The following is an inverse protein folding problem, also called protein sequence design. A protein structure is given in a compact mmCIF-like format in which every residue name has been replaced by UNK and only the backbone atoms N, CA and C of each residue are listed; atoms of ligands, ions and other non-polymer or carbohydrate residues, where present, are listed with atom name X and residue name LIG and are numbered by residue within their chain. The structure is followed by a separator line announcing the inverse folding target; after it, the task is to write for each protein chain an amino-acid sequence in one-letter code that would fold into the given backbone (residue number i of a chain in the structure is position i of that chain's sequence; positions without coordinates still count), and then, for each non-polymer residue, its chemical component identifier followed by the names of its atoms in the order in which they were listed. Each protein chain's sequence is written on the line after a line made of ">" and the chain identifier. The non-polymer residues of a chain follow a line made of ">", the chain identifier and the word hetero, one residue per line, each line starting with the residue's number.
data_IF_146750380264
#
_entry.id   IF_146750380264
#
_cell.length_a   1.000
_cell.length_b   1.000
_cell.length_c   1.000
_cell.angle_alpha   90.00
_cell.angle_beta   90.00
_cell.angle_gamma   90.00
#
_symmetry.space_group_name_H-M   'P 1'
#
loop_
_entity.id
_entity.type
_entity.pdbx_description
1 polymer ?
#
# COMPACT_ATOMS: atom_id res chain seq x y z
N UNK A 1 19.82 -24.32 13.87
CA UNK A 1 18.68 -23.70 12.71
C UNK A 1 18.92 -22.36 12.85
N UNK A 2 20.16 -22.36 12.29
CA UNK A 2 20.71 -20.54 11.93
C UNK A 2 19.78 -20.19 11.20
N UNK A 3 19.15 -18.85 11.88
CA UNK A 3 18.45 -17.71 10.90
C UNK A 3 19.17 -17.07 10.40
N UNK A 4 19.52 -17.20 9.27
CA UNK A 4 20.57 -16.04 8.15
C UNK A 4 19.87 -14.87 7.92
N UNK A 5 20.17 -13.57 8.22
CA UNK A 5 19.68 -12.47 7.94
C UNK A 5 19.66 -12.22 6.88
N UNK A 6 18.35 -11.97 6.18
CA UNK A 6 17.92 -11.72 4.53
C UNK A 6 19.11 -10.02 4.07
N UNK A 7 19.55 -10.17 3.49
CA UNK A 7 20.88 -8.82 3.09
C UNK A 7 19.67 -7.82 2.57
N UNK A 8 19.85 -6.37 3.40
CA UNK A 8 19.04 -5.34 3.58
C UNK A 8 20.15 -4.23 2.02
N UNK A 9 19.97 -4.79 0.79
CA UNK A 9 20.34 -4.68 -0.36
C UNK A 9 19.91 -4.46 -1.26
N UNK A 10 18.68 -5.14 -1.32
CA UNK A 10 17.80 -4.90 -2.54
C UNK A 10 16.54 -4.25 -2.91
N UNK A 11 16.43 -2.70 -2.40
CA UNK A 11 15.56 -1.60 -3.44
C UNK A 11 16.13 -0.44 -3.45
N UNK A 12 17.00 -0.22 -3.77
CA UNK A 12 18.33 1.30 -4.70
C UNK A 12 17.75 0.71 -5.91
N UNK A 13 17.05 1.03 -6.60
CA UNK A 13 17.08 1.46 -8.02
C UNK A 13 15.85 0.81 -9.06
N UNK A 14 15.43 1.91 -9.46
CA UNK A 14 14.11 1.49 -10.63
C UNK A 14 12.93 2.50 -10.73
N UNK A 15 13.22 3.93 -10.54
CA UNK A 15 12.22 4.52 -11.09
C UNK A 15 13.12 5.78 -12.12
N UNK A 16 13.68 4.89 -13.29
CA UNK A 16 13.45 6.32 -14.54
C UNK A 16 12.25 6.43 -15.06
N UNK A 17 12.25 7.67 -14.94
CA UNK A 17 11.32 8.67 -15.00
C UNK A 17 10.73 8.37 -16.67
N UNK A 18 9.06 7.36 -17.07
CA UNK A 18 8.98 7.56 -18.16
C UNK A 18 7.06 7.28 -18.27
N UNK A 19 6.95 8.49 -18.30
CA UNK A 19 6.14 8.87 -19.20
C UNK A 19 4.46 8.96 -19.35
N UNK A 20 3.67 8.74 -18.40
CA UNK A 20 2.06 8.66 -18.64
C UNK A 20 1.74 8.49 -16.78
N UNK A 21 1.24 8.92 -16.09
CA UNK A 21 0.07 8.09 -15.16
C UNK A 21 -0.14 8.94 -14.13
N UNK A 22 -1.07 9.57 -14.13
CA UNK A 22 -1.59 10.99 -13.03
C UNK A 22 -1.08 11.15 -11.88
N UNK A 23 -0.93 11.69 -11.37
CA UNK A 23 -0.53 12.51 -9.90
C UNK A 23 -2.08 12.02 -9.46
N UNK A 24 -2.28 11.52 -9.15
CA UNK A 24 -3.80 11.19 -8.74
C UNK A 24 -3.79 12.38 -7.90
N UNK A 25 -5.30 13.17 -7.75
CA UNK A 25 -5.42 14.57 -7.33
C UNK A 25 -5.56 14.31 -6.07
N UNK A 26 -6.09 15.12 -5.50
CA UNK A 26 -6.03 15.49 -3.80
C UNK A 26 -7.48 14.90 -3.41
N UNK A 27 -8.47 14.97 -4.56
CA UNK A 27 -9.85 14.27 -4.71
C UNK A 27 -10.18 12.70 -4.43
N UNK A 28 -8.66 11.87 -5.56
CA UNK A 28 -8.31 10.44 -5.52
C UNK A 28 -8.38 10.28 -4.42
N UNK A 29 -7.32 10.65 -3.47
CA UNK A 29 -6.59 10.36 -2.28
C UNK A 29 -7.43 10.47 -1.33
N UNK A 30 -8.23 11.62 -1.45
CA UNK A 30 -9.42 11.88 -0.28
C UNK A 30 -10.83 10.71 -0.06
N UNK A 31 -10.83 10.32 -1.36
CA UNK A 31 -11.98 9.28 -1.95
C UNK A 31 -11.27 7.86 -1.14
N UNK A 32 -9.70 7.47 -1.68
CA UNK A 32 -9.37 6.46 -0.95
C UNK A 32 -9.50 6.62 0.51
N UNK A 33 -8.84 7.44 1.51
CA UNK A 33 -9.09 7.68 3.07
C UNK A 33 -10.43 7.42 3.34
N UNK A 34 -11.24 7.92 2.80
CA UNK A 34 -12.70 7.45 3.04
C UNK A 34 -12.71 5.98 3.00
N UNK A 35 -12.25 5.52 2.26
CA UNK A 35 -13.02 4.08 1.70
C UNK A 35 -12.27 2.96 1.97
N UNK A 36 -10.81 3.46 2.41
CA UNK A 36 -10.08 2.59 2.74
C UNK A 36 -10.42 1.20 3.93
N UNK A 37 -11.39 1.79 5.01
CA UNK A 37 -11.89 0.71 5.67
C UNK A 37 -12.96 -0.32 5.20
N UNK A 38 -13.71 -0.01 4.24
CA UNK A 38 -14.24 -0.47 2.87
C UNK A 38 -13.55 -1.76 2.13
N UNK A 39 -12.28 -1.16 2.12
CA UNK A 39 -11.05 -1.90 0.97
C UNK A 39 -10.68 -3.10 2.27
N UNK A 40 -10.13 -2.93 3.18
CA UNK A 40 -9.32 -4.00 3.86
C UNK A 40 -9.86 -4.37 5.10
N UNK A 41 -11.52 -3.58 5.70
CA UNK A 41 -11.73 -3.77 6.80
C UNK A 41 -11.56 -3.38 8.18
N UNK A 42 -12.22 -2.82 9.27
CA UNK A 42 -11.93 -1.95 10.33
C UNK A 42 -10.92 -1.93 10.79
N UNK A 43 -10.84 -3.84 10.87
CA UNK A 43 -9.36 -4.19 11.59
C UNK A 43 -7.97 -3.63 11.26
N UNK A 44 -7.85 -3.94 9.99
CA UNK A 44 -6.53 -2.97 9.14
C UNK A 44 -6.76 -2.33 8.82
N UNK A 45 -7.74 -1.44 9.05
CA UNK A 45 -7.78 0.28 9.13
C UNK A 45 -7.25 0.40 10.05
N UNK A 46 -7.61 0.21 11.12
CA UNK A 46 -6.85 0.57 12.26
C UNK A 46 -5.35 0.87 12.70
N UNK A 47 -5.11 -0.47 12.14
CA UNK A 47 -3.73 -0.59 12.27
C UNK A 47 -2.35 -0.33 11.05
N UNK A 48 -3.11 0.00 9.65
CA UNK A 48 -3.01 0.33 7.87
C UNK A 48 -3.21 1.21 7.65
N UNK A 49 -2.71 2.39 7.13
CA UNK A 49 -3.66 3.74 6.44
C UNK A 49 -2.09 3.90 5.40
N UNK A 50 -2.95 4.20 4.69
CA UNK A 50 -2.57 4.71 3.57
C UNK A 50 -1.75 6.41 3.34
N UNK A 51 -0.98 6.25 2.85
CA UNK A 51 0.45 7.89 3.36
C UNK A 51 0.55 8.42 2.09
N UNK A 52 0.73 7.29 0.41
CA UNK A 52 0.88 7.81 -0.87
C UNK A 52 0.06 7.41 -1.49
N UNK A 53 -0.41 8.06 -2.76
CA UNK A 53 -0.87 7.20 -4.20
C UNK A 53 -0.24 8.04 -5.20
N UNK A 54 0.82 7.17 -5.89
CA UNK A 54 1.89 7.62 -6.84
C UNK A 54 1.45 6.35 -8.12
N UNK A 55 0.66 6.90 -8.80
CA UNK A 55 0.03 6.19 -10.11
C UNK A 55 -0.58 4.86 -9.70
N UNK A 56 -0.20 3.74 -10.19
CA UNK A 56 -0.90 2.29 -9.58
C UNK A 56 -0.17 2.03 -8.45
N UNK A 57 0.93 3.27 -7.69
CA UNK A 57 1.39 2.38 -6.32
C UNK A 57 0.70 2.83 -5.28
N UNK A 58 0.86 2.52 -4.59
CA UNK A 58 0.01 2.68 -3.12
C UNK A 58 0.91 2.68 -2.36
N UNK A 59 1.34 3.53 -0.69
CA UNK A 59 2.51 2.98 0.36
C UNK A 59 1.42 3.16 0.86
N UNK A 60 1.36 1.97 2.04
CA UNK A 60 0.47 1.94 2.89
C UNK A 60 1.78 1.96 3.93
N UNK A 61 1.63 3.02 5.56
CA UNK A 61 2.37 2.63 6.55
C UNK A 61 1.35 1.31 7.89
N UNK A 62 1.86 0.77 8.33
CA UNK A 62 1.92 -0.34 9.38
C UNK A 62 2.21 0.13 10.69
N UNK A 63 1.70 -0.23 11.97
CA UNK A 63 2.17 0.17 12.86
C UNK A 63 3.12 -0.94 13.95
N UNK A 64 2.89 -2.36 12.80
CA UNK A 64 3.51 -3.66 13.58
C UNK A 64 3.72 -4.57 12.33
N UNK A 65 4.94 -5.21 12.33
CA UNK A 65 5.80 -6.20 11.52
C UNK A 65 4.36 -7.30 10.81
N UNK A 66 3.50 -7.42 12.18
CA UNK A 66 2.39 -8.55 11.91
C UNK A 66 1.33 -8.15 10.80
N UNK A 67 0.92 -7.27 10.71
CA UNK A 67 -0.15 -6.27 10.20
C UNK A 67 0.94 -6.07 8.76
N UNK A 68 2.06 -6.12 8.27
CA UNK A 68 2.06 -5.84 6.71
C UNK A 68 1.90 -7.22 6.24
N UNK A 69 2.49 -8.43 6.81
CA UNK A 69 1.95 -9.75 6.66
C UNK A 69 0.78 -10.17 5.94
N UNK A 70 -0.09 -9.44 6.98
CA UNK A 70 -1.84 -9.81 6.70
C UNK A 70 -1.99 -8.87 5.91
N UNK A 71 -1.85 -7.53 5.32
CA UNK A 71 -1.95 -6.73 4.33
C UNK A 71 -1.35 -7.02 2.89
N UNK A 72 -0.59 -7.71 2.83
CA UNK A 72 0.52 -8.43 2.22
C UNK A 72 -0.23 -9.83 1.22
N UNK A 73 -1.25 -10.66 2.19
CA UNK A 73 -1.86 -11.57 2.12
C UNK A 73 -3.30 -11.19 1.26
N UNK A 74 -3.18 -10.34 1.55
CA UNK A 74 -4.95 -8.96 1.16
C UNK A 74 -5.06 -8.26 0.22
N UNK A 75 -3.52 -8.57 -0.22
CA UNK A 75 -2.90 -7.36 -1.22
C UNK A 75 -3.92 -7.44 -2.57
N UNK A 76 -4.49 -8.79 -3.18
CA UNK A 76 -4.86 -8.50 -4.53
C UNK A 76 -6.69 -8.54 -3.84
N UNK A 77 -6.80 -9.27 -2.83
CA UNK A 77 -8.26 -8.48 -2.14
C UNK A 77 -8.66 -6.99 -2.04
N UNK A 78 -7.49 -6.01 -1.57
CA UNK A 78 -8.24 -5.14 -1.75
C UNK A 78 -8.18 -3.93 -2.77
N UNK A 79 -6.88 -4.43 -3.85
CA UNK A 79 -6.86 -4.03 -5.03
C UNK A 79 -8.22 -4.11 -5.70
N UNK A 80 -8.85 -5.63 -5.73
CA UNK A 80 -10.26 -5.19 -6.68
C UNK A 80 -10.97 -4.61 -5.40
N UNK A 81 -10.91 -4.90 -4.51
CA UNK A 81 -12.37 -3.60 -3.39
C UNK A 81 -11.95 -2.17 -4.23
N UNK A 82 -10.62 -1.49 -4.04
CA UNK A 82 -10.52 -0.10 -4.00
C UNK A 82 -10.68 0.10 -5.64
N UNK A 83 -10.19 -1.03 -6.46
CA UNK A 83 -10.70 -0.23 -8.54
C UNK A 83 -12.36 -0.21 -8.52
N UNK A 84 -13.35 -1.16 -7.30
CA UNK A 84 -14.72 -1.28 -7.43
C UNK A 84 -14.90 0.14 -6.42
N UNK A 85 -14.83 0.43 -5.40
CA UNK A 85 -15.30 0.76 -4.32
C UNK A 85 -14.33 2.11 -4.32
N UNK A 86 -13.57 2.92 -5.06
CA UNK A 86 -12.81 4.59 -5.15
C UNK A 86 -12.75 4.24 -6.48
N UNK A 87 -13.04 3.71 -7.81
CA UNK A 87 -12.21 3.42 -9.14
C UNK A 87 -11.03 3.74 -9.24
N UNK A 88 -10.00 3.13 -8.31
CA UNK A 88 -8.76 3.83 -8.65
C UNK A 88 -8.21 2.55 -8.99
N UNK A 89 -7.12 2.61 -10.01
CA UNK A 89 -6.32 1.30 -10.81
C UNK A 89 -4.89 1.15 -9.75
N UNK A 90 -4.59 0.41 -8.47
CA UNK A 90 -3.75 0.18 -8.20
C UNK A 90 -3.15 -1.57 -8.22
N UNK A 91 -2.24 -1.37 -8.90
CA UNK A 91 -1.41 -2.57 -9.39
C UNK A 91 -0.57 -3.04 -8.06
N UNK A 92 0.48 -2.20 -7.57
CA UNK A 92 1.22 -2.50 -6.49
C UNK A 92 1.42 -1.63 -4.91
N UNK A 93 1.08 -2.30 -3.76
CA UNK A 93 1.53 -2.04 -2.67
C UNK A 93 2.71 -2.01 -2.22
N UNK A 94 3.08 -0.64 -1.67
CA UNK A 94 4.31 -0.53 -0.61
C UNK A 94 4.35 -0.44 0.60
N UNK A 95 4.87 -1.41 1.67
CA UNK A 95 4.27 -1.68 2.90
C UNK A 95 5.12 -1.06 3.80
N UNK A 96 5.18 0.22 4.76
CA UNK A 96 6.21 0.65 5.20
C UNK A 96 5.95 0.13 6.99
N UNK A 97 6.69 -0.25 7.70
CA UNK A 97 6.26 -0.37 9.09
C UNK A 97 6.35 1.33 9.83
N UNK A 98 6.08 1.57 10.98
CA UNK A 98 6.59 2.84 11.52
C UNK A 98 7.66 2.64 11.98
N UNK A 99 8.27 3.43 11.91
CA UNK A 99 9.92 3.34 13.02
C UNK A 99 9.27 3.27 14.61
N UNK A 100 9.75 2.73 15.39
CA UNK A 100 9.60 2.70 16.96
C UNK A 100 10.22 3.66 18.00
#
# INVERSE_FOLDING_TARGET
>A
MSYEPVPLRDSMNGVVRGLRGGTYDARSMGSLFSRWADAVGETVAEHARPVKLDGDRLLVEVDEPGWATQLRFLEADVIARLRSVAGLEVSRFDIRVKPR
#
